data_IF_736946698677
#
_entry.id   IF_736946698677
#
_cell.length_a   1.000
_cell.length_b   1.000
_cell.length_c   1.000
_cell.angle_alpha   90.00
_cell.angle_beta   90.00
_cell.angle_gamma   90.00
#
_symmetry.space_group_name_H-M   'P 1'
#
loop_
_entity.id
_entity.type
_entity.pdbx_description
1 polymer ?
#
# COMPACT_ATOMS: atom_id res chain seq x y z
N UNK A 1 -22.89 -39.63 26.97
CA UNK A 1 -22.88 -38.75 25.85
C UNK A 1 -22.13 -38.52 25.25
N UNK A 2 -21.58 -39.49 24.00
CA UNK A 2 -20.17 -39.41 23.03
C UNK A 2 -20.96 -38.11 22.20
N UNK A 3 -19.80 -37.00 21.84
CA UNK A 3 -20.03 -35.72 20.78
C UNK A 3 -19.37 -36.52 20.06
N UNK A 4 -20.28 -36.69 19.11
CA UNK A 4 -19.71 -36.90 17.40
C UNK A 4 -18.43 -36.55 16.68
N UNK A 5 -17.26 -37.19 17.03
CA UNK A 5 -16.12 -36.27 16.29
C UNK A 5 -16.71 -36.47 14.70
N UNK A 6 -16.87 -34.89 14.23
CA UNK A 6 -17.09 -34.21 12.97
C UNK A 6 -15.36 -34.35 13.02
N UNK A 7 -14.92 -35.68 11.82
CA UNK A 7 -13.71 -35.75 11.10
C UNK A 7 -13.76 -35.00 9.93
N UNK A 8 -13.88 -33.62 9.79
CA UNK A 8 -13.70 -33.05 8.23
C UNK A 8 -12.31 -33.49 7.82
N UNK A 9 -12.19 -33.72 6.51
CA UNK A 9 -10.81 -34.05 5.77
C UNK A 9 -10.80 -32.70 4.66
N UNK A 10 -9.93 -31.85 4.81
CA UNK A 10 -9.52 -31.03 4.97
C UNK A 10 -7.59 -31.18 3.90
N UNK A 11 -8.03 -30.99 2.17
CA UNK A 11 -6.92 -31.54 1.83
C UNK A 11 -6.65 -30.09 0.85
N UNK A 12 -5.19 -29.58 0.25
CA UNK A 12 -4.74 -28.75 -0.18
C UNK A 12 -4.19 -29.36 -1.51
N UNK A 13 -4.35 -29.16 -2.46
CA UNK A 13 -4.24 -29.18 -3.96
C UNK A 13 -3.47 -27.90 -4.22
N UNK A 14 -1.79 -27.93 -4.86
CA UNK A 14 -1.09 -26.68 -5.50
C UNK A 14 0.00 -27.28 -6.36
N UNK A 15 -1.32 -26.42 -7.61
CA UNK A 15 -0.34 -26.73 -9.09
C UNK A 15 0.56 -25.27 -9.42
N UNK A 16 1.87 -25.21 -9.73
CA UNK A 16 2.59 -24.59 -10.59
C UNK A 16 2.82 -24.58 -12.00
N UNK A 17 1.96 -24.56 -12.94
CA UNK A 17 2.43 -24.72 -13.95
C UNK A 17 3.44 -23.57 -14.46
N UNK A 18 4.63 -24.25 -15.15
CA UNK A 18 5.62 -23.55 -15.69
C UNK A 18 5.59 -23.32 -17.26
N UNK A 19 4.63 -21.29 -17.74
CA UNK A 19 4.36 -21.47 -18.90
C UNK A 19 5.37 -20.76 -20.04
N UNK A 20 6.41 -19.95 -19.13
CA UNK A 20 7.71 -19.99 -19.45
C UNK A 20 8.81 -19.58 -18.59
N UNK A 21 10.39 -19.69 -19.02
CA UNK A 21 10.92 -18.19 -18.10
C UNK A 21 10.37 -17.70 -17.36
N UNK A 22 10.24 -17.68 -15.97
CA UNK A 22 9.30 -16.55 -15.04
C UNK A 22 8.01 -16.03 -15.24
N UNK A 23 7.51 -16.98 -16.07
CA UNK A 23 5.93 -16.83 -16.40
C UNK A 23 5.31 -18.14 -15.69
N UNK A 24 4.30 -17.93 -14.93
CA UNK A 24 3.71 -19.52 -14.18
C UNK A 24 2.14 -19.33 -13.75
N UNK A 25 1.71 -20.32 -14.06
CA UNK A 25 0.00 -20.18 -13.53
C UNK A 25 -0.08 -20.73 -12.12
N UNK A 26 -0.89 -20.61 -11.23
CA UNK A 26 -1.05 -21.30 -9.98
C UNK A 26 -1.96 -21.20 -10.14
N UNK A 27 -2.25 -22.75 -9.56
CA UNK A 27 -3.96 -23.11 -9.40
C UNK A 27 -3.90 -23.80 -7.44
N UNK A 28 -4.46 -23.48 -7.02
CA UNK A 28 -4.53 -24.23 -5.43
C UNK A 28 -6.07 -24.22 -4.89
N UNK A 29 -6.72 -25.38 -4.42
CA UNK A 29 -7.85 -26.10 -4.28
C UNK A 29 -7.64 -26.12 -2.53
N UNK A 30 -8.09 -25.56 -1.92
CA UNK A 30 -9.32 -26.12 -0.72
C UNK A 30 -10.16 -27.11 -0.85
N UNK A 31 -10.14 -28.43 -0.53
CA UNK A 31 -11.09 -29.18 -0.39
C UNK A 31 -11.65 -29.69 1.20
N UNK A 32 -12.59 -30.03 1.31
CA UNK A 32 -13.00 -30.00 2.81
C UNK A 32 -14.70 -30.82 1.92
N UNK A 33 -14.34 -32.34 2.93
CA UNK A 33 -15.21 -33.49 2.64
C UNK A 33 -15.58 -33.69 1.38
N UNK A 34 -14.34 -34.15 -0.12
CA UNK A 34 -14.66 -33.90 -1.57
C UNK A 34 -15.10 -32.65 -2.31
N UNK A 35 -15.50 -31.64 -1.79
CA UNK A 35 -16.02 -30.22 -2.05
C UNK A 35 -14.97 -29.57 -2.14
N UNK A 36 -14.63 -28.79 -3.28
CA UNK A 36 -13.74 -27.86 -3.43
C UNK A 36 -14.82 -26.27 -2.74
N UNK A 37 -13.75 -25.53 -1.53
CA UNK A 37 -14.33 -24.98 -0.69
C UNK A 37 -13.82 -23.25 -0.94
N UNK A 38 -12.72 -23.70 -1.24
CA UNK A 38 -11.36 -22.45 -2.06
C UNK A 38 -11.01 -22.75 -3.65
N UNK A 39 -10.70 -22.05 -4.37
CA UNK A 39 -10.11 -22.25 -5.72
C UNK A 39 -9.39 -20.52 -6.15
N UNK A 40 -8.06 -20.86 -6.19
CA UNK A 40 -7.66 -19.61 -6.42
C UNK A 40 -6.85 -20.11 -7.61
N UNK A 41 -6.62 -19.45 -8.74
CA UNK A 41 -6.55 -19.67 -10.14
C UNK A 41 -5.72 -18.21 -10.35
N UNK A 42 -4.69 -17.97 -11.24
CA UNK A 42 -3.80 -16.82 -12.54
C UNK A 42 -2.52 -16.91 -12.76
N UNK A 43 -2.21 -16.26 -13.64
CA UNK A 43 -0.65 -16.13 -13.80
C UNK A 43 -0.17 -15.28 -12.81
N UNK A 44 1.33 -15.64 -12.94
CA UNK A 44 2.66 -14.91 -12.00
C UNK A 44 3.47 -14.59 -13.06
N UNK A 45 4.04 -13.48 -13.45
CA UNK A 45 5.38 -13.42 -14.38
C UNK A 45 5.82 -12.02 -13.94
N UNK A 46 7.21 -11.79 -14.12
CA UNK A 46 8.55 -11.65 -14.09
C UNK A 46 9.15 -11.24 -15.81
N UNK A 47 9.68 -10.34 -15.48
CA UNK A 47 10.30 -9.55 -16.98
C UNK A 47 11.48 -8.90 -16.23
N UNK A 48 12.95 -9.42 -16.72
CA UNK A 48 13.67 -8.74 -16.40
C UNK A 48 14.30 -7.78 -17.56
N UNK A 49 14.41 -6.91 -17.87
CA UNK A 49 15.31 -5.99 -18.97
C UNK A 49 15.66 -4.87 -18.32
N UNK A 50 16.92 -4.75 -18.93
CA UNK A 50 17.26 -3.21 -18.80
C UNK A 50 17.70 -2.81 -17.32
N UNK A 51 18.22 -3.08 -16.33
CA UNK A 51 18.25 -3.13 -15.00
C UNK A 51 16.63 -2.41 -14.45
N UNK A 52 15.71 -3.52 -14.94
CA UNK A 52 14.73 -2.91 -14.33
C UNK A 52 13.66 -4.35 -14.32
N UNK A 53 12.76 -4.47 -13.17
CA UNK A 53 12.27 -5.65 -12.99
C UNK A 53 10.72 -5.46 -12.89
N UNK A 54 10.10 -6.32 -13.79
CA UNK A 54 8.45 -5.69 -13.51
C UNK A 54 8.17 -7.88 -13.30
N UNK A 55 6.77 -7.36 -12.52
CA UNK A 55 6.29 -8.17 -11.79
C UNK A 55 4.93 -8.33 -11.79
N UNK A 56 4.16 -8.89 -11.91
CA UNK A 56 2.65 -8.76 -12.00
C UNK A 56 2.30 -9.94 -11.56
N UNK A 57 1.31 -10.77 -10.71
CA UNK A 57 0.34 -11.24 -9.89
C UNK A 57 -1.31 -10.90 -10.51
N UNK A 58 -2.01 -11.70 -11.30
CA UNK A 58 -3.46 -11.59 -11.49
C UNK A 58 -4.10 -12.84 -11.24
N UNK A 59 -4.40 -12.70 -9.52
CA UNK A 59 -5.33 -14.11 -8.86
C UNK A 59 -6.98 -13.98 -9.38
N UNK A 60 -7.81 -14.95 -9.70
CA UNK A 60 -9.18 -15.23 -9.18
C UNK A 60 -9.12 -16.14 -8.10
N UNK A 61 -9.90 -15.69 -6.87
CA UNK A 61 -10.27 -16.28 -5.82
C UNK A 61 -11.73 -16.26 -6.19
N UNK A 62 -11.93 -18.01 -5.81
CA UNK A 62 -13.38 -18.08 -6.04
C UNK A 62 -13.72 -19.27 -4.94
N UNK A 63 -14.77 -18.89 -4.16
CA UNK A 63 -15.48 -19.50 -3.10
C UNK A 63 -17.01 -20.46 -3.34
N UNK A 64 -16.81 -21.30 -2.70
CA UNK A 64 -18.24 -22.39 -2.43
C UNK A 64 -19.27 -20.92 -1.88
N UNK A 65 -18.73 -20.30 -0.37
CA UNK A 65 -19.50 -19.56 0.24
C UNK A 65 -19.97 -18.42 -0.80
N UNK A 66 -19.65 -18.72 -1.66
CA UNK A 66 -20.28 -17.23 -2.47
C UNK A 66 -19.06 -16.26 -3.08
N UNK A 67 -18.72 -15.73 -4.34
CA UNK A 67 -18.30 -14.08 -4.32
C UNK A 67 -16.69 -14.78 -5.68
N UNK A 68 -16.63 -13.65 -5.93
CA UNK A 68 -15.24 -13.77 -6.39
C UNK A 68 -14.73 -12.19 -6.09
N UNK A 69 -13.12 -12.78 -5.98
CA UNK A 69 -12.26 -11.92 -5.73
C UNK A 69 -11.14 -11.89 -6.65
N UNK A 70 -11.05 -10.65 -7.06
CA UNK A 70 -10.00 -10.73 -8.39
C UNK A 70 -9.02 -9.99 -7.27
N UNK A 71 -7.63 -10.18 -7.24
CA UNK A 71 -6.79 -9.73 -6.50
C UNK A 71 -5.35 -9.41 -7.60
N UNK A 72 -5.05 -8.58 -7.90
CA UNK A 72 -3.91 -7.64 -8.97
C UNK A 72 -2.96 -7.18 -7.72
N UNK A 73 -2.00 -7.93 -8.33
CA UNK A 73 -0.64 -6.98 -7.70
C UNK A 73 0.35 -7.01 -8.55
N UNK A 74 1.01 -5.61 -8.67
CA UNK A 74 2.01 -5.26 -9.51
C UNK A 74 2.86 -4.55 -8.86
N UNK A 75 4.36 -4.81 -9.59
CA UNK A 75 5.76 -4.38 -8.85
C UNK A 75 6.55 -4.00 -10.31
N UNK A 76 7.16 -2.72 -9.97
CA UNK A 76 8.41 -2.55 -10.88
C UNK A 76 9.44 -1.87 -10.24
N UNK A 77 10.35 -2.09 -10.58
CA UNK A 77 11.51 -1.72 -9.65
C UNK A 77 12.61 -1.56 -10.38
N UNK A 78 12.85 -0.35 -10.21
CA UNK A 78 14.65 0.25 -11.33
C UNK A 78 15.16 1.07 -10.76
N UNK A 79 16.43 1.41 -10.81
CA UNK A 79 17.29 2.53 -10.26
C UNK A 79 15.93 3.56 -10.16
N UNK A 80 15.56 4.19 -11.57
CA UNK A 80 15.26 5.40 -11.33
C UNK A 80 13.65 5.51 -10.98
N UNK A 81 13.04 4.56 -10.99
CA UNK A 81 11.78 4.54 -10.45
C UNK A 81 11.40 2.79 -9.93
N UNK A 82 10.41 3.00 -8.33
CA UNK A 82 9.73 1.84 -7.91
C UNK A 82 8.33 2.06 -7.95
N UNK A 83 7.73 1.07 -8.23
CA UNK A 83 6.17 1.27 -8.14
C UNK A 83 5.43 -0.02 -7.68
N UNK A 84 4.50 -0.09 -6.90
CA UNK A 84 3.57 -1.01 -6.41
C UNK A 84 2.33 -0.85 -6.19
N UNK A 85 1.53 -1.82 -6.70
CA UNK A 85 0.49 -1.60 -7.08
C UNK A 85 -0.55 -2.68 -6.48
N UNK A 86 -1.73 -2.91 -5.65
CA UNK A 86 -2.55 -3.73 -5.12
C UNK A 86 -3.93 -3.45 -5.88
N UNK A 87 -4.72 -3.69 -6.64
CA UNK A 87 -5.55 -3.89 -6.64
C UNK A 87 -6.69 -5.59 -6.23
N UNK A 88 -7.64 -5.22 -5.67
CA UNK A 88 -8.45 -6.26 -4.78
C UNK A 88 -9.56 -5.71 -5.30
N UNK A 89 -10.67 -6.91 -5.76
CA UNK A 89 -12.27 -6.50 -6.32
C UNK A 89 -12.81 -8.02 -5.24
N UNK A 90 -14.33 -7.54 -5.23
CA UNK A 90 -15.29 -8.06 -5.08
C UNK A 90 -16.30 -8.71 -5.85
N UNK A 91 -16.01 -9.10 -7.08
CA UNK A 91 -16.87 -9.00 -8.72
C UNK A 91 -16.69 -7.66 -8.93
N UNK A 92 -17.16 -6.59 -9.08
CA UNK A 92 -17.41 -5.59 -9.89
C UNK A 92 -16.29 -4.49 -8.98
N UNK A 93 -16.89 -4.64 -7.55
CA UNK A 93 -16.69 -3.74 -6.05
C UNK A 93 -15.30 -3.62 -5.92
N UNK A 94 -14.99 -2.48 -6.14
CA UNK A 94 -13.30 -2.25 -5.17
C UNK A 94 -13.01 -2.61 -3.51
N UNK A 95 -12.28 -3.68 -3.50
CA UNK A 95 -12.37 -3.67 -1.88
C UNK A 95 -10.96 -3.34 -1.40
N UNK A 96 -10.21 -3.72 -1.60
CA UNK A 96 -8.85 -2.62 -1.13
C UNK A 96 -7.81 -1.81 -2.54
N UNK A 97 -7.46 -0.95 -2.99
CA UNK A 97 -6.66 -0.12 -3.65
C UNK A 97 -5.22 -0.06 -2.73
N UNK A 98 -3.97 0.19 -3.43
CA UNK A 98 -3.05 0.40 -2.90
C UNK A 98 -2.08 0.90 -4.49
N UNK A 99 -1.69 2.03 -4.24
CA UNK A 99 -0.16 2.23 -5.01
C UNK A 99 0.52 3.60 -4.41
N UNK A 100 1.80 3.00 -4.34
CA UNK A 100 2.97 3.18 -3.91
C UNK A 100 3.72 3.45 -5.30
N UNK A 101 4.37 4.80 -5.25
CA UNK A 101 5.40 5.14 -6.73
C UNK A 101 6.77 6.17 -6.00
N UNK A 102 7.42 5.23 -5.99
CA UNK A 102 9.22 6.12 -6.13
C UNK A 102 9.81 6.56 -6.86
N UNK A 103 9.89 8.02 -7.64
CA UNK A 103 10.46 8.32 -8.83
C UNK A 103 11.72 9.29 -8.75
N UNK A 104 12.57 8.63 -9.11
CA UNK A 104 13.94 9.38 -8.95
C UNK A 104 14.80 9.39 -10.19
N UNK A 105 13.96 10.09 -11.20
CA UNK A 105 14.30 10.11 -12.80
C UNK A 105 14.74 11.62 -12.89
N UNK A 106 14.41 12.27 -11.82
CA UNK A 106 15.00 13.64 -11.98
C UNK A 106 16.45 13.36 -10.67
N UNK A 107 17.67 13.89 -11.20
CA UNK A 107 18.82 13.48 -10.17
C UNK A 107 18.69 14.82 -8.89
N UNK A 108 17.87 15.64 -9.13
CA UNK A 108 17.84 16.61 -8.13
C UNK A 108 17.05 16.51 -7.23
N UNK A 109 15.79 14.94 -7.56
CA UNK A 109 14.32 15.59 -6.63
C UNK A 109 14.17 14.08 -6.52
N UNK A 110 13.97 13.28 -5.73
CA UNK A 110 13.11 12.13 -5.23
C UNK A 110 11.81 12.55 -4.65
N UNK A 111 10.65 11.77 -5.95
CA UNK A 111 9.46 12.17 -5.41
C UNK A 111 8.75 10.61 -4.86
N UNK A 112 7.73 10.80 -3.67
CA UNK A 112 7.32 9.47 -3.37
C UNK A 112 6.12 9.86 -3.13
N UNK A 113 5.09 9.07 -3.28
CA UNK A 113 3.54 8.83 -3.11
C UNK A 113 2.89 7.83 -3.37
N UNK A 114 2.29 7.94 -2.32
CA UNK A 114 1.12 6.35 -2.40
C UNK A 114 -0.04 6.80 -1.82
N UNK A 115 -1.37 6.05 -2.34
CA UNK A 115 -2.34 5.85 -2.24
C UNK A 115 -3.05 4.86 -1.20
N UNK A 116 -3.75 4.61 -0.33
CA UNK A 116 -4.66 3.77 0.14
C UNK A 116 -5.82 4.08 -0.19
N UNK A 117 -6.89 3.36 -0.68
CA UNK A 117 -8.56 3.26 -0.59
C UNK A 117 -8.48 2.24 -0.38
N UNK A 118 -9.73 1.69 0.39
CA UNK A 118 -10.22 1.24 1.19
C UNK A 118 -12.34 1.63 1.46
N UNK A 119 -12.92 1.31 0.38
CA UNK A 119 -14.15 2.27 0.12
C UNK A 119 -14.60 1.75 1.07
N UNK A 120 -15.26 3.15 1.70
CA UNK A 120 -16.44 3.32 2.47
C UNK A 120 -15.60 3.52 3.77
N UNK A 121 -14.48 3.04 3.81
CA UNK A 121 -13.59 2.66 5.53
C UNK A 121 -12.50 3.96 5.41
N UNK A 122 -11.82 4.48 4.83
CA UNK A 122 -10.84 5.48 4.51
C UNK A 122 -10.27 5.55 3.50
N UNK A 123 -9.96 6.81 2.78
CA UNK A 123 -8.72 6.88 1.81
C UNK A 123 -7.48 7.58 2.22
N UNK A 124 -6.49 7.31 2.32
CA UNK A 124 -5.31 7.99 2.48
C UNK A 124 -4.58 8.04 1.55
N UNK A 125 -3.75 9.42 1.30
CA UNK A 125 -2.82 9.86 0.27
C UNK A 125 -1.85 10.66 0.53
N UNK A 126 -0.41 9.93 0.59
CA UNK A 126 0.56 10.61 0.78
C UNK A 126 1.49 11.19 0.10
N UNK A 127 2.11 12.45 -0.11
CA UNK A 127 3.22 12.76 -1.45
C UNK A 127 4.33 13.03 -0.33
N UNK A 128 5.51 12.78 -0.63
CA UNK A 128 6.81 13.38 -0.48
C UNK A 128 7.78 14.09 -1.91
N UNK A 129 8.28 15.05 -1.59
CA UNK A 129 9.64 15.71 -2.15
C UNK A 129 10.78 15.65 -1.65
N UNK A 130 11.79 15.06 -1.70
CA UNK A 130 13.13 15.34 -1.27
C UNK A 130 14.13 15.81 -2.33
N UNK A 131 14.69 16.74 -1.63
CA UNK A 131 15.74 17.52 -2.28
C UNK A 131 16.88 17.71 -1.91
N UNK A 132 18.01 18.32 -2.21
CA UNK A 132 19.20 18.56 -1.99
C UNK A 132 19.45 19.90 -0.54
N UNK A 133 18.59 18.76 0.67
CA UNK A 133 18.20 19.85 1.62
C UNK A 133 17.23 20.10 2.66
N UNK A 134 16.14 19.85 1.91
CA UNK A 134 14.64 19.65 1.73
C UNK A 134 14.13 18.71 1.46
N UNK A 135 12.71 18.11 2.75
CA UNK A 135 12.13 17.13 2.50
C UNK A 135 10.75 17.45 2.93
N UNK A 136 9.86 17.70 2.14
CA UNK A 136 8.16 18.56 2.29
C UNK A 136 7.45 16.84 2.45
N UNK A 137 6.59 16.90 3.37
CA UNK A 137 5.84 15.91 3.25
C UNK A 137 4.39 16.25 3.13
N UNK A 138 3.71 15.73 2.63
CA UNK A 138 1.85 15.95 2.72
C UNK A 138 1.26 14.17 2.65
N UNK A 139 0.00 14.98 3.73
CA UNK A 139 -0.91 13.20 3.55
C UNK A 139 -2.28 14.27 4.63
N UNK A 140 -3.15 13.40 3.41
CA UNK A 140 -4.62 13.20 3.31
C UNK A 140 -5.26 12.38 3.70
N UNK A 141 -5.87 12.27 4.76
CA UNK A 141 -6.88 11.11 5.37
C UNK A 141 -8.39 11.59 5.29
N UNK A 142 -8.81 10.47 4.22
CA UNK A 142 -10.59 10.84 4.44
C UNK A 142 -11.05 9.33 5.39
N UNK A 143 -11.25 9.64 6.24
CA UNK A 143 -12.30 8.68 6.83
C UNK A 143 -13.96 8.61 6.70
N UNK A 144 -14.44 7.24 6.53
CA UNK A 144 -15.51 6.95 5.76
C UNK A 144 -16.17 8.12 5.26
N UNK A 145 -15.46 8.24 3.73
CA UNK A 145 -15.45 9.27 2.84
C UNK A 145 -16.94 9.24 2.21
N UNK A 146 -17.52 8.50 2.42
CA UNK A 146 -19.26 8.48 1.56
C UNK A 146 -20.20 8.59 2.64
N UNK A 147 -20.25 8.94 3.48
CA UNK A 147 -21.35 9.02 4.38
C UNK A 147 -21.13 10.56 5.35
N UNK A 148 -22.27 11.06 6.06
CA UNK A 148 -22.36 12.33 6.73
C UNK A 148 -21.26 12.47 7.49
N UNK A 149 -20.80 11.37 8.13
CA UNK A 149 -19.81 11.75 9.35
C UNK A 149 -18.75 11.81 9.12
N UNK A 150 -17.99 11.96 7.78
CA UNK A 150 -16.98 11.88 7.46
C UNK A 150 -16.22 13.05 7.69
N UNK A 151 -14.60 12.63 8.24
CA UNK A 151 -14.00 13.43 8.76
C UNK A 151 -12.50 13.38 7.82
N UNK A 152 -12.26 14.55 7.98
CA UNK A 152 -10.89 14.53 6.96
C UNK A 152 -9.47 15.30 8.10
N UNK A 153 -8.29 14.62 7.93
CA UNK A 153 -7.26 14.80 8.21
C UNK A 153 -6.17 15.28 7.35
N UNK A 154 -5.81 16.51 7.25
CA UNK A 154 -4.65 16.84 6.51
C UNK A 154 -3.24 17.36 7.41
N UNK A 155 -1.67 16.61 6.98
CA UNK A 155 -0.86 16.77 7.70
C UNK A 155 -0.03 17.32 6.50
N UNK A 156 1.30 18.24 7.21
CA UNK A 156 2.73 18.55 6.69
C UNK A 156 3.57 18.40 7.30
N UNK A 157 4.64 18.41 6.71
CA UNK A 157 5.54 18.06 7.80
C UNK A 157 7.03 18.76 6.59
N UNK A 158 7.91 20.09 7.04
CA UNK A 158 8.79 20.30 6.20
C UNK A 158 10.19 19.58 7.14
N UNK A 159 11.20 19.20 6.51
CA UNK A 159 12.28 19.51 7.29
C UNK A 159 13.04 20.23 6.58
N UNK A 160 14.02 21.36 6.73
CA UNK A 160 14.98 22.31 6.01
C UNK A 160 16.35 21.41 6.89
N UNK A 161 17.11 20.85 6.27
CA UNK A 161 18.71 20.71 6.55
C UNK A 161 19.31 21.72 7.00
N UNK A 162 19.52 22.93 5.95
CA UNK A 162 20.07 24.13 5.59
C UNK A 162 19.82 25.09 6.73
N UNK A 163 18.36 25.37 7.53
CA UNK A 163 17.88 26.06 8.08
C UNK A 163 18.11 25.06 9.63
N UNK A 164 18.37 23.86 9.18
CA UNK A 164 18.30 23.03 10.71
C UNK A 164 16.63 23.44 11.43
N UNK A 165 15.64 23.55 10.56
CA UNK A 165 14.49 23.15 11.03
C UNK A 165 13.59 21.96 10.75
N UNK A 166 12.36 22.07 11.35
CA UNK A 166 11.53 21.29 11.16
C UNK A 166 9.99 22.13 11.54
N UNK A 167 9.00 21.62 10.85
CA UNK A 167 7.82 22.75 10.43
C UNK A 167 6.61 21.10 10.50
N UNK A 168 5.77 21.13 11.07
CA UNK A 168 4.59 20.16 11.08
C UNK A 168 3.79 20.70 11.41
N UNK A 169 2.19 20.57 10.19
CA UNK A 169 0.75 20.98 10.79
C UNK A 169 0.62 19.77 10.84
N UNK A 170 -0.90 19.50 11.73
CA UNK A 170 -1.62 19.07 11.25
C UNK A 170 -3.30 19.46 11.81
N UNK A 171 -3.72 19.47 10.25
CA UNK A 171 -5.20 19.88 10.84
C UNK A 171 -6.67 18.60 10.77
N UNK A 172 -7.40 18.69 11.32
CA UNK A 172 -8.88 17.93 11.11
C UNK A 172 -10.41 18.33 11.02
N UNK A 173 -10.52 18.04 10.26
CA UNK A 173 -11.79 19.00 9.60
C UNK A 173 -11.70 20.28 9.57
N UNK A 174 -10.88 21.03 8.79
CA UNK A 174 -9.95 22.31 8.87
C UNK A 174 -11.43 22.82 7.88
N UNK A 175 -12.05 22.71 7.09
CA UNK A 175 -12.95 23.28 6.00
C UNK A 175 -14.45 23.45 7.11
N UNK A 176 -14.48 22.52 8.20
CA UNK A 176 -15.45 23.33 8.75
C UNK A 176 -15.08 24.26 10.20
N UNK A 177 -14.16 24.31 10.71
CA UNK A 177 -13.65 24.90 11.75
C UNK A 177 -12.07 25.47 11.42
N UNK A 178 -11.24 26.47 10.83
CA UNK A 178 -10.03 26.96 10.32
C UNK A 178 -8.90 27.10 12.07
N UNK A 179 -9.59 26.79 12.53
CA UNK A 179 -8.75 26.77 13.88
C UNK A 179 -8.48 25.51 14.78
N UNK A 180 -9.12 24.53 13.68
CA UNK A 180 -8.64 22.94 13.98
C UNK A 180 -7.71 22.39 13.65
N UNK A 181 -6.78 23.04 14.25
CA UNK A 181 -4.99 22.84 13.28
C UNK A 181 -4.21 22.98 14.57
N UNK A 182 -2.82 21.74 14.80
CA UNK A 182 -1.38 21.67 15.95
C UNK A 182 -0.63 22.11 14.31
N UNK A 183 0.36 23.00 15.02
CA UNK A 183 1.73 23.51 14.16
C UNK A 183 2.53 23.44 15.25
N UNK A 184 3.72 22.64 14.98
CA UNK A 184 5.04 22.26 15.35
C UNK A 184 6.13 23.16 14.95
N UNK A 185 6.40 23.64 15.24
CA UNK A 185 8.45 24.19 14.31
C UNK A 185 9.07 24.33 15.30
N UNK A 186 10.14 23.88 15.15
CA UNK A 186 11.14 23.49 15.88
C UNK A 186 12.78 23.62 15.26
N UNK A 187 13.64 23.27 15.93
CA UNK A 187 15.65 23.40 16.04
C UNK A 187 15.87 22.71 16.04
N UNK A 188 16.74 21.96 15.34
CA UNK A 188 17.53 20.59 15.83
C UNK A 188 19.25 21.36 15.95
N UNK A 189 19.95 21.39 16.54
CA UNK A 189 21.24 21.04 16.50
C UNK A 189 22.01 19.59 15.96
N UNK A 190 22.93 19.23 14.87
CA UNK A 190 23.90 18.13 15.07
C UNK A 190 25.66 18.35 15.51
N UNK A 191 25.17 17.73 16.68
CA UNK A 191 26.74 17.52 17.24
C UNK A 191 27.55 16.89 16.83
N UNK A 192 28.42 16.99 15.64
CA UNK A 192 29.20 15.88 14.92
C UNK A 192 30.07 14.92 16.06
N UNK A 193 30.61 16.04 16.83
CA UNK A 193 31.58 15.05 17.88
C UNK A 193 30.71 14.05 19.19
N UNK A 194 29.49 14.44 19.28
CA UNK A 194 28.95 13.59 20.23
C UNK A 194 27.95 12.60 19.30
N UNK A 195 27.79 12.64 18.11
CA UNK A 195 26.46 11.96 17.38
C UNK A 195 24.73 12.54 17.80
N UNK A 196 24.89 13.40 18.37
CA UNK A 196 23.71 13.68 18.91
C UNK A 196 22.74 14.52 18.52
N UNK A 197 21.55 14.45 18.47
CA UNK A 197 20.66 15.35 18.01
C UNK A 197 20.00 16.06 19.04
N UNK A 198 20.07 17.56 18.91
CA UNK A 198 18.82 18.56 20.27
C UNK A 198 18.40 18.66 19.49
N UNK A 199 16.76 18.58 19.72
CA UNK A 199 15.91 19.15 19.40
C UNK A 199 15.48 19.98 20.67
N UNK A 200 15.47 21.93 20.02
CA UNK A 200 14.71 22.32 21.32
C UNK A 200 13.95 23.20 20.04
#
# INVERSE_FOLDING_TARGET
MELPTLSKTLKFNHVIEVVEFLNYNIITDVIMDKKAILHIEGPVSCKIANMMMKYNIDLKVSSAFGGNIKVVHAAMLSLAKTQFTIDMKYATTPLVFVDIIVDRTNAAETTANAVIHLPMVVKAEYAAVINSGLIHTSMNIFVLPTTLVARRFKGYADLNLAEKKVKAELFWDAEKDANKKLSLTTSFTVDSSMRKILIQ
#
